data_IF_111680381376
#
_entry.id   IF_111680381376
#
_cell.length_a   1.000
_cell.length_b   1.000
_cell.length_c   1.000
_cell.angle_alpha   90.00
_cell.angle_beta   90.00
_cell.angle_gamma   90.00
#
_symmetry.space_group_name_H-M   'P 1'
#
loop_
_entity.id
_entity.type
_entity.pdbx_description
1 polymer ?
#
# COMPACT_ATOMS: atom_id res chain seq x y z
N UNK A 1 28.82 -5.82 -5.11
CA UNK A 1 28.12 -4.70 -3.86
C UNK A 1 27.02 -5.92 -3.28
N UNK A 2 27.25 -5.92 -1.58
CA UNK A 2 26.57 -6.53 -1.03
C UNK A 2 25.18 -6.44 -1.20
N UNK A 3 24.25 -7.81 -1.23
CA UNK A 3 22.65 -7.80 -0.93
C UNK A 3 23.21 -7.85 0.51
N UNK A 4 22.30 -6.56 0.64
CA UNK A 4 21.20 -7.03 2.41
C UNK A 4 20.38 -7.42 2.26
N UNK A 5 20.90 -8.57 2.76
CA UNK A 5 20.08 -9.59 3.12
C UNK A 5 19.02 -9.16 4.51
N UNK A 6 17.61 -9.35 4.12
CA UNK A 6 16.88 -8.40 4.81
C UNK A 6 16.89 -9.93 6.25
N UNK A 7 17.45 -9.77 6.90
CA UNK A 7 17.60 -10.54 8.34
C UNK A 7 16.27 -9.70 9.22
N UNK A 8 15.29 -10.98 9.63
CA UNK A 8 13.77 -10.34 10.07
C UNK A 8 14.52 -10.54 12.14
N UNK A 9 14.52 -9.69 12.39
CA UNK A 9 14.98 -10.10 13.53
C UNK A 9 13.87 -10.03 15.23
N UNK A 10 14.03 -10.96 15.53
CA UNK A 10 12.68 -11.42 16.54
C UNK A 10 12.69 -9.90 17.74
N UNK A 11 13.64 -8.82 17.74
CA UNK A 11 12.64 -7.67 18.25
C UNK A 11 11.84 -6.97 17.44
N UNK A 12 11.47 -7.09 16.19
CA UNK A 12 10.75 -6.24 15.22
C UNK A 12 9.36 -7.20 15.88
N UNK A 13 8.90 -7.88 16.62
CA UNK A 13 7.89 -8.38 16.92
C UNK A 13 7.53 -8.26 18.00
N UNK A 14 8.17 -7.87 18.89
CA UNK A 14 7.72 -7.96 20.85
C UNK A 14 7.37 -8.92 20.91
N UNK A 15 6.71 -8.80 22.23
CA UNK A 15 6.06 -9.75 23.15
C UNK A 15 4.67 -9.63 22.97
N UNK A 16 4.01 -9.63 22.00
CA UNK A 16 2.69 -9.01 22.27
C UNK A 16 1.98 -10.12 21.33
N UNK A 17 0.82 -11.08 21.91
CA UNK A 17 -0.06 -11.69 21.21
C UNK A 17 -1.13 -11.47 19.88
N UNK A 18 -1.29 -9.89 19.99
CA UNK A 18 -1.70 -9.04 19.04
C UNK A 18 -1.77 -9.57 17.58
N UNK A 19 -2.87 -9.68 16.69
CA UNK A 19 -2.50 -10.15 15.48
C UNK A 19 -2.07 -8.76 14.85
N UNK A 20 -0.59 -9.01 13.47
CA UNK A 20 -0.31 -8.14 12.73
C UNK A 20 -0.51 -7.79 11.70
N UNK A 21 -0.81 -6.47 11.24
CA UNK A 21 -0.85 -6.27 9.89
C UNK A 21 -0.57 -5.80 9.40
N UNK A 22 0.74 -6.32 7.88
CA UNK A 22 1.74 -6.16 7.35
C UNK A 22 0.86 -4.72 6.19
N UNK A 23 1.72 -4.05 5.85
CA UNK A 23 1.11 -2.73 4.96
C UNK A 23 2.19 -2.58 3.84
N UNK A 24 2.70 -2.95 3.37
CA UNK A 24 3.55 -2.19 1.96
C UNK A 24 2.70 -1.11 1.27
N UNK A 25 3.27 -0.10 1.05
CA UNK A 25 3.34 1.31 -0.24
C UNK A 25 4.45 0.96 -1.14
N UNK A 26 3.52 0.82 -1.98
CA UNK A 26 4.90 1.14 -3.56
C UNK A 26 4.20 2.36 -3.62
N UNK A 27 4.75 2.99 -3.76
CA UNK A 27 4.89 4.79 -4.13
C UNK A 27 5.84 4.90 -5.92
N UNK A 28 4.82 6.13 -6.33
CA UNK A 28 5.61 6.26 -7.80
C UNK A 28 6.29 7.63 -7.45
N UNK A 29 7.82 7.60 -7.55
CA UNK A 29 8.02 8.83 -7.75
C UNK A 29 9.05 9.37 -8.57
N UNK A 30 8.67 8.93 -9.72
CA UNK A 30 9.01 9.44 -11.40
C UNK A 30 8.73 10.85 -11.44
N UNK A 31 9.50 10.99 -13.02
CA UNK A 31 9.39 12.53 -13.12
C UNK A 31 7.94 13.38 -12.72
N UNK A 32 7.23 12.93 -13.31
CA UNK A 32 5.74 13.12 -12.89
C UNK A 32 5.44 13.66 -11.83
N UNK A 33 5.61 13.12 -11.05
CA UNK A 33 5.97 13.38 -9.52
C UNK A 33 6.32 14.42 -8.68
N UNK A 34 6.97 15.05 -9.60
CA UNK A 34 7.75 16.59 -9.60
C UNK A 34 6.90 17.62 -8.87
N UNK A 35 7.43 18.88 -8.20
CA UNK A 35 6.61 19.81 -7.35
C UNK A 35 5.26 19.57 -6.63
N UNK A 36 3.96 19.86 -7.39
CA UNK A 36 2.91 19.79 -5.76
C UNK A 36 3.15 18.12 -5.97
N UNK A 37 2.54 17.14 -6.31
CA UNK A 37 2.30 15.61 -6.29
C UNK A 37 3.30 15.44 -5.21
N UNK A 38 4.85 15.01 -5.14
CA UNK A 38 5.18 14.20 -4.41
C UNK A 38 5.05 15.31 -2.96
N UNK A 39 5.11 16.37 -3.02
CA UNK A 39 4.77 17.23 -1.69
C UNK A 39 3.16 17.03 -0.88
N UNK A 40 2.60 16.55 -1.64
CA UNK A 40 1.01 16.09 -1.18
C UNK A 40 1.00 14.98 -0.78
N UNK A 41 2.13 13.84 -1.70
CA UNK A 41 2.34 12.52 -1.30
C UNK A 41 2.64 12.68 -0.09
N UNK A 42 4.19 13.28 0.55
CA UNK A 42 4.61 13.22 1.80
C UNK A 42 3.71 13.92 3.13
N UNK A 43 3.00 14.75 3.07
CA UNK A 43 1.90 14.96 3.87
C UNK A 43 1.14 14.51 4.10
N UNK A 44 0.44 13.68 3.04
CA UNK A 44 -0.68 12.37 3.28
C UNK A 44 0.08 11.59 4.09
N UNK A 45 1.75 11.06 3.64
CA UNK A 45 1.79 10.13 4.50
C UNK A 45 2.29 10.63 5.71
N UNK A 46 2.88 12.09 6.05
CA UNK A 46 2.98 11.96 7.43
C UNK A 46 1.48 11.83 8.02
N UNK A 47 0.40 12.40 7.86
CA UNK A 47 -0.88 12.19 7.79
C UNK A 47 -1.26 11.49 8.74
N UNK A 48 -1.30 10.04 7.74
CA UNK A 48 -1.39 8.52 7.66
C UNK A 48 -0.29 7.97 9.21
N UNK A 49 0.98 8.66 9.12
CA UNK A 49 1.40 8.04 10.08
C UNK A 49 1.16 8.76 11.79
N UNK A 50 0.65 9.85 10.89
CA UNK A 50 0.31 10.42 12.65
C UNK A 50 -1.43 9.52 13.42
N UNK A 51 -1.77 9.58 12.68
CA UNK A 51 -3.37 8.69 12.66
C UNK A 51 -2.64 7.40 13.51
N UNK A 52 -1.72 6.59 12.75
CA UNK A 52 -1.53 5.26 13.20
C UNK A 52 -0.95 5.16 14.74
N UNK A 53 0.08 6.43 15.03
CA UNK A 53 0.51 6.71 16.10
C UNK A 53 -0.51 7.04 17.24
N UNK A 54 -1.69 7.94 17.13
CA UNK A 54 -2.68 8.10 17.80
C UNK A 54 -3.11 6.91 18.02
N UNK A 55 -3.95 6.03 17.16
CA UNK A 55 -4.59 4.67 17.85
C UNK A 55 -3.57 4.06 18.57
N UNK A 56 -3.51 3.37 19.37
CA UNK A 56 -2.80 2.54 20.34
C UNK A 56 -2.66 1.15 19.67
N UNK A 57 -3.80 0.73 19.71
CA UNK A 57 -4.23 -0.38 18.93
C UNK A 57 -3.61 -0.62 17.14
N UNK A 58 -3.17 -0.08 16.76
CA UNK A 58 -3.27 0.59 15.31
C UNK A 58 -1.68 0.11 15.20
N UNK A 59 -1.27 1.28 16.43
CA UNK A 59 0.46 1.45 16.21
C UNK A 59 0.70 -0.13 16.41
N UNK A 60 0.35 -0.64 17.59
CA UNK A 60 0.72 -2.29 18.17
C UNK A 60 0.08 -3.36 17.13
N UNK A 61 -0.60 -3.35 15.91
CA UNK A 61 -0.58 -4.18 15.04
C UNK A 61 0.22 -3.86 13.80
N UNK A 62 -0.08 -2.78 13.34
CA UNK A 62 0.72 -1.92 12.01
C UNK A 62 1.82 -2.31 12.10
N UNK A 63 2.56 -3.28 10.68
CA UNK A 63 3.85 -3.03 10.72
C UNK A 63 4.01 -2.43 9.02
N UNK A 64 4.35 -1.65 9.02
CA UNK A 64 4.70 -0.41 7.74
C UNK A 64 5.73 -0.78 6.98
N UNK A 65 5.55 -1.20 5.36
CA UNK A 65 7.16 -0.79 4.73
C UNK A 65 6.59 0.37 4.00
N UNK A 66 7.84 0.99 3.03
CA UNK A 66 7.60 1.88 1.41
C UNK A 66 8.76 1.61 1.10
N UNK A 67 8.30 1.13 -0.44
CA UNK A 67 9.06 1.02 -1.30
C UNK A 67 8.26 2.80 -2.52
N UNK A 68 9.86 2.84 -2.82
CA UNK A 68 9.43 4.13 -4.41
C UNK A 68 9.94 3.44 -5.67
N UNK A 69 9.68 3.63 -6.36
CA UNK A 69 9.85 3.48 -7.87
C UNK A 69 9.79 4.75 -8.91
N UNK A 70 11.12 4.86 -9.30
CA UNK A 70 11.46 5.73 -10.47
C UNK A 70 12.77 5.94 -10.85
N UNK A 71 12.99 4.88 -11.88
CA UNK A 71 14.14 4.61 -12.53
C UNK A 71 14.73 3.32 -11.94
N UNK A 72 14.67 3.67 -10.50
CA UNK A 72 15.19 2.08 -9.84
C UNK A 72 14.12 1.89 -8.60
N UNK A 73 13.81 0.67 -8.46
CA UNK A 73 12.81 0.29 -7.12
C UNK A 73 13.97 0.00 -5.64
N UNK A 74 13.22 1.13 -4.82
CA UNK A 74 14.28 1.54 -3.61
C UNK A 74 13.46 1.18 -2.45
N UNK A 75 13.46 0.47 -1.40
CA UNK A 75 13.41 0.17 0.09
C UNK A 75 13.40 1.27 0.58
N UNK A 76 12.51 2.57 0.72
CA UNK A 76 12.60 2.93 1.33
C UNK A 76 12.27 2.98 2.80
N UNK A 77 11.56 2.71 3.56
CA UNK A 77 10.91 2.04 5.09
C UNK A 77 11.34 1.07 4.62
N UNK A 78 11.99 -0.15 5.29
CA UNK A 78 12.25 -1.42 5.39
C UNK A 78 10.67 -1.44 6.58
N UNK A 79 9.61 -3.14 6.65
CA UNK A 79 8.72 -3.06 7.77
C UNK A 79 9.83 -3.15 9.01
N UNK A 80 9.08 -2.64 9.95
CA UNK A 80 9.60 -2.57 11.70
C UNK A 80 8.42 -1.99 12.03
N UNK A 81 8.42 -2.26 13.54
CA UNK A 81 7.63 -1.31 14.52
C UNK A 81 7.33 0.02 14.08
N UNK A 82 6.21 0.58 14.25
CA UNK A 82 6.14 1.64 14.70
C UNK A 82 6.05 2.67 16.05
N UNK A 83 7.49 3.26 16.30
CA UNK A 83 8.18 4.07 17.58
C UNK A 83 7.26 5.79 17.46
N UNK A 84 7.05 5.62 18.30
CA UNK A 84 7.13 7.33 18.66
C UNK A 84 8.29 8.26 17.71
N UNK A 85 9.15 7.88 17.68
CA UNK A 85 10.45 8.51 17.10
C UNK A 85 10.57 8.02 15.67
N UNK A 86 9.88 6.90 14.96
CA UNK A 86 9.63 6.71 13.44
C UNK A 86 9.71 7.90 12.67
N UNK A 87 10.94 8.55 12.45
CA UNK A 87 10.39 9.63 11.33
C UNK A 87 10.33 9.56 10.07
N UNK A 88 9.44 9.60 9.81
CA UNK A 88 9.14 9.56 7.93
C UNK A 88 9.84 10.23 7.23
N UNK A 89 10.95 9.54 6.49
CA UNK A 89 11.94 10.47 5.86
C UNK A 89 10.86 11.34 4.60
N UNK A 90 11.70 12.03 3.85
CA UNK A 90 11.16 12.91 3.03
C UNK A 90 11.45 12.07 1.27
N UNK A 91 10.39 11.40 0.87
CA UNK A 91 10.12 11.07 -0.36
C UNK A 91 10.89 12.51 -1.48
N UNK A 92 11.97 12.38 -2.31
CA UNK A 92 12.02 13.24 -3.36
C UNK A 92 11.16 12.03 -4.65
N UNK A 93 10.66 13.07 -5.74
CA UNK A 93 10.82 13.13 -6.90
C UNK A 93 11.89 12.83 -7.90
N UNK A 94 12.11 11.53 -8.76
CA UNK A 94 12.95 11.49 -9.70
C UNK A 94 13.16 12.33 -10.70
N UNK A 95 14.07 12.20 -11.69
CA UNK A 95 13.59 12.89 -13.16
C UNK A 95 14.22 11.31 -14.16
N UNK A 96 13.55 9.80 -13.54
CA UNK A 96 13.57 8.64 -14.30
C UNK A 96 11.98 8.40 -14.59
N UNK A 97 12.24 7.14 -15.12
CA UNK A 97 11.34 6.51 -15.71
C UNK A 97 10.44 5.78 -14.90
N UNK A 98 9.33 4.76 -14.68
CA UNK A 98 8.28 4.42 -13.88
C UNK A 98 8.27 2.84 -13.43
N UNK A 99 9.50 1.79 -13.67
CA UNK A 99 9.47 0.76 -13.33
C UNK A 99 8.54 -0.12 -12.24
N UNK A 100 7.17 0.43 -12.66
CA UNK A 100 5.59 0.00 -11.72
C UNK A 100 5.72 -1.93 -11.58
N UNK A 101 6.20 -2.49 -12.58
CA UNK A 101 6.18 -3.93 -12.57
C UNK A 101 6.95 -4.76 -11.52
N UNK A 102 8.35 -4.01 -11.60
CA UNK A 102 9.52 -4.63 -10.67
C UNK A 102 9.27 -3.82 -8.97
N UNK A 103 8.35 -2.75 -9.18
CA UNK A 103 8.16 -2.23 -7.76
C UNK A 103 6.93 -3.27 -7.01
N UNK A 104 5.57 -3.40 -8.13
CA UNK A 104 4.58 -4.16 -6.58
C UNK A 104 5.49 -5.42 -6.91
N UNK A 105 6.26 -6.29 -7.85
CA UNK A 105 6.46 -7.49 -7.31
C UNK A 105 8.15 -7.81 -6.62
N UNK A 106 8.49 -6.38 -5.59
CA UNK A 106 9.27 -6.19 -4.76
C UNK A 106 8.38 -6.10 -3.78
N UNK A 107 7.56 -5.04 -3.64
CA UNK A 107 6.51 -4.86 -2.57
C UNK A 107 6.09 -6.69 -2.25
N UNK A 108 5.56 -7.44 -2.78
CA UNK A 108 5.17 -8.43 -2.99
C UNK A 108 6.05 -9.59 -2.10
N UNK A 109 7.29 -9.78 -2.74
CA UNK A 109 8.13 -10.63 -1.74
C UNK A 109 8.61 -9.69 -0.36
N UNK A 110 8.59 -8.45 -0.29
CA UNK A 110 9.02 -8.04 1.40
C UNK A 110 7.63 -8.47 2.27
N UNK A 111 6.42 -8.14 1.68
CA UNK A 111 4.93 -9.14 2.32
C UNK A 111 5.11 -10.36 2.30
N UNK A 112 5.70 -11.06 1.70
CA UNK A 112 5.71 -12.89 1.75
C UNK A 112 6.89 -13.37 2.67
N UNK A 113 8.04 -12.97 2.45
CA UNK A 113 8.73 -12.31 3.74
C UNK A 113 8.73 -12.49 5.25
N UNK A 114 8.21 -10.93 5.17
CA UNK A 114 7.26 -10.31 6.35
C UNK A 114 6.08 -11.34 7.10
N UNK A 115 5.51 -12.30 5.83
CA UNK A 115 4.36 -13.25 6.67
C UNK A 115 5.28 -14.57 7.07
N UNK A 116 6.33 -14.67 6.14
CA UNK A 116 6.73 -16.24 6.73
C UNK A 116 7.45 -15.79 8.05
N UNK A 117 8.16 -14.49 8.30
CA UNK A 117 8.65 -14.27 9.43
C UNK A 117 7.72 -14.19 10.77
N UNK A 118 6.30 -13.72 10.37
CA UNK A 118 4.92 -14.45 11.22
C UNK A 118 4.97 -15.74 11.83
N UNK A 119 4.87 -16.58 10.83
CA UNK A 119 4.47 -17.59 10.98
C UNK A 119 5.17 -18.57 11.95
N UNK A 120 7.03 -18.23 11.41
CA UNK A 120 8.01 -18.59 12.22
C UNK A 120 7.54 -18.81 13.59
N UNK A 121 7.87 -17.54 14.14
CA UNK A 121 7.07 -16.84 15.56
C UNK A 121 5.97 -17.41 16.10
N UNK A 122 5.05 -18.00 14.98
CA UNK A 122 3.72 -18.31 16.03
C UNK A 122 2.42 -16.80 15.50
N UNK A 123 3.13 -15.62 15.03
CA UNK A 123 2.12 -14.05 15.52
C UNK A 123 1.41 -14.63 14.53
N UNK A 124 0.12 -14.75 14.59
CA UNK A 124 -1.25 -14.25 14.05
C UNK A 124 -1.03 -13.05 13.18
N UNK A 125 -1.91 -12.65 11.95
CA UNK A 125 -1.84 -11.72 10.88
C UNK A 125 -3.10 -11.63 10.19
N UNK A 126 -3.32 -10.58 9.90
CA UNK A 126 -4.46 -9.79 9.12
C UNK A 126 -3.95 -10.37 7.49
N UNK A 127 -5.02 -10.09 6.64
CA UNK A 127 -4.52 -10.21 5.18
C UNK A 127 -3.32 -8.63 5.29
N UNK A 128 -2.55 -9.01 4.27
CA UNK A 128 -1.34 -8.05 4.05
C UNK A 128 -2.12 -7.24 3.04
N UNK A 129 -1.44 -5.72 3.43
CA UNK A 129 -1.83 -4.79 2.15
C UNK A 129 -0.88 -4.50 1.46
N UNK A 130 -1.55 -4.43 -0.15
CA UNK A 130 -0.54 -4.00 -1.05
C UNK A 130 -0.99 -2.56 -1.68
N UNK A 131 -0.48 -1.32 -1.19
CA UNK A 131 -1.21 -0.02 -1.41
C UNK A 131 -0.32 0.46 -2.89
N UNK A 132 -0.83 0.44 -4.02
CA UNK A 132 0.10 0.96 -4.93
C UNK A 132 -0.67 1.99 -5.59
N UNK A 133 0.34 3.26 -5.67
CA UNK A 133 0.17 5.01 -5.75
C UNK A 133 1.05 4.79 -7.10
N UNK A 134 0.60 5.51 -7.98
CA UNK A 134 0.97 5.97 -9.53
C UNK A 134 0.02 6.42 -10.02
N UNK A 135 1.07 7.93 -10.78
CA UNK A 135 0.22 9.00 -11.86
C UNK A 135 0.74 8.30 -13.33
N UNK A 136 1.44 7.36 -13.74
CA UNK A 136 1.70 7.15 -14.94
C UNK A 136 1.51 5.55 -15.15
N UNK A 137 2.38 5.42 -16.77
CA UNK A 137 1.77 4.15 -17.29
C UNK A 137 3.55 3.09 -16.95
N UNK A 138 3.42 1.83 -16.83
CA UNK A 138 4.80 1.49 -16.30
C UNK A 138 5.95 1.57 -18.03
N UNK A 139 7.02 2.17 -17.35
CA UNK A 139 8.01 2.39 -18.52
C UNK A 139 9.14 1.96 -18.25
N UNK A 140 10.24 1.45 -19.14
CA UNK A 140 11.88 1.07 -18.82
C UNK A 140 11.85 -0.28 -19.59
N UNK A 141 12.75 -0.84 -19.21
CA UNK A 141 13.42 -1.89 -19.91
C UNK A 141 12.11 -3.49 -19.45
N UNK A 142 11.80 -4.37 -20.14
CA UNK A 142 10.94 -5.26 -19.82
C UNK A 142 9.19 -4.80 -19.15
N UNK A 143 9.32 -3.47 -18.80
CA UNK A 143 8.16 -3.32 -18.30
C UNK A 143 6.83 -3.22 -18.36
N UNK A 144 6.41 -3.71 -19.51
CA UNK A 144 4.93 -4.40 -20.15
C UNK A 144 5.46 -6.08 -19.00
N UNK A 145 6.32 -6.87 -19.86
CA UNK A 145 6.68 -8.28 -18.93
C UNK A 145 6.57 -8.35 -17.57
N UNK A 146 7.35 -7.52 -16.94
CA UNK A 146 7.21 -7.40 -15.25
C UNK A 146 6.17 -7.05 -14.90
N UNK A 147 5.48 -6.14 -15.59
CA UNK A 147 3.97 -5.84 -15.08
C UNK A 147 2.72 -7.20 -15.15
N UNK A 148 3.05 -7.44 -16.27
CA UNK A 148 1.92 -8.61 -16.58
C UNK A 148 2.01 -9.80 -15.54
N UNK A 149 3.35 -9.75 -14.97
CA UNK A 149 4.22 -11.14 -13.89
C UNK A 149 3.08 -10.19 -12.93
N UNK A 150 3.82 -9.00 -12.42
CA UNK A 150 2.84 -8.43 -11.19
C UNK A 150 1.17 -8.32 -11.14
N UNK A 151 0.90 -8.33 -12.12
CA UNK A 151 -0.38 -8.36 -12.46
C UNK A 151 -0.89 -10.31 -11.85
N UNK A 152 -0.15 -11.00 -12.47
CA UNK A 152 -0.73 -12.42 -12.17
C UNK A 152 0.00 -13.00 -10.85
N UNK A 153 0.84 -12.73 -10.30
CA UNK A 153 1.29 -12.89 -8.58
C UNK A 153 0.12 -11.78 -7.94
N UNK A 154 -0.46 -11.03 -8.07
CA UNK A 154 -1.10 -9.82 -7.15
C UNK A 154 -2.13 -10.82 -7.44
N UNK A 155 -3.21 -10.92 -8.28
CA UNK A 155 -4.31 -11.60 -8.33
C UNK A 155 -4.19 -12.88 -7.93
N UNK A 156 -3.27 -13.90 -8.23
CA UNK A 156 -3.36 -15.14 -7.42
C UNK A 156 -3.36 -15.18 -5.88
N UNK A 157 -2.86 -14.06 -5.65
CA UNK A 157 -2.81 -13.85 -3.82
C UNK A 157 -4.25 -13.04 -3.09
N UNK A 158 -4.78 -12.54 -4.42
CA UNK A 158 -6.24 -11.71 -4.13
C UNK A 158 -7.33 -12.61 -3.85
N UNK A 159 -7.17 -13.51 -5.04
CA UNK A 159 -8.79 -14.44 -5.43
C UNK A 159 -8.25 -15.59 -4.25
N UNK A 160 -7.69 -15.83 -3.39
CA UNK A 160 -7.42 -16.61 -2.26
C UNK A 160 -7.37 -16.05 -1.39
N UNK A 161 -7.72 -15.20 -1.25
CA UNK A 161 -7.95 -14.31 0.33
C UNK A 161 -6.28 -14.16 1.17
N UNK A 162 -5.40 -13.85 0.41
CA UNK A 162 -3.82 -13.74 0.80
C UNK A 162 -3.44 -12.24 1.02
N UNK A 163 -4.27 -11.56 0.31
CA UNK A 163 -3.24 -10.14 0.14
C UNK A 163 -4.74 -9.17 -0.04
N UNK A 164 -4.44 -7.85 0.18
CA UNK A 164 -5.41 -7.13 0.02
C UNK A 164 -4.82 -5.88 -0.76
N UNK A 165 -5.22 -5.56 -2.18
CA UNK A 165 -4.79 -4.69 -3.43
C UNK A 165 -5.53 -3.23 -2.78
N UNK A 166 -5.15 -2.20 -3.01
CA UNK A 166 -5.48 -0.84 -3.37
C UNK A 166 -4.42 -0.47 -4.87
N UNK A 167 -5.17 -0.01 -5.46
CA UNK A 167 -4.80 0.17 -6.93
C UNK A 167 -5.06 1.81 -6.83
N UNK A 168 -4.54 2.47 -6.70
CA UNK A 168 -4.84 3.80 -6.81
C UNK A 168 -4.17 4.33 -7.97
N UNK A 169 -5.24 5.51 -8.67
CA UNK A 169 -4.31 6.40 -9.99
C UNK A 169 -3.83 7.78 -9.37
N UNK A 170 -3.31 8.60 -9.55
CA UNK A 170 -3.67 10.25 -9.52
C UNK A 170 -3.19 10.67 -10.93
N UNK A 171 -3.82 11.92 -10.56
CA UNK A 171 -4.46 12.64 -11.68
C UNK A 171 -4.57 12.10 -13.42
N UNK A 172 -4.23 12.49 -14.50
CA UNK A 172 -4.79 12.28 -16.02
C UNK A 172 -3.74 11.23 -16.17
N UNK A 173 -2.40 10.82 -16.17
CA UNK A 173 -1.32 10.46 -16.47
C UNK A 173 -0.99 8.81 -17.14
N UNK A 174 -2.43 8.54 -16.22
CA UNK A 174 -2.67 6.90 -15.80
C UNK A 174 -2.78 5.97 -16.89
N UNK A 175 -2.28 4.88 -16.98
CA UNK A 175 -3.04 3.29 -17.65
C UNK A 175 -4.03 3.03 -16.94
N UNK A 176 -4.94 3.29 -17.11
CA UNK A 176 -6.24 2.88 -15.90
C UNK A 176 -6.59 1.36 -16.40
N UNK A 177 -6.44 1.24 -18.10
CA UNK A 177 -7.00 -0.05 -18.41
C UNK A 177 -5.62 -1.12 -18.07
N UNK A 178 -4.77 -0.81 -17.39
CA UNK A 178 -3.41 -1.61 -17.38
C UNK A 178 -3.33 -1.69 -15.72
N UNK A 179 -4.09 -0.56 -14.92
CA UNK A 179 -3.78 -0.25 -13.68
C UNK A 179 -5.05 -1.37 -12.87
N UNK A 180 -6.42 -1.14 -13.30
CA UNK A 180 -7.88 -1.86 -13.50
C UNK A 180 -7.40 -3.46 -13.46
N UNK A 181 -6.11 -3.68 -13.96
CA UNK A 181 -5.79 -5.02 -13.97
C UNK A 181 -5.09 -5.71 -12.83
N UNK A 182 -4.41 -4.78 -11.97
CA UNK A 182 -3.86 -5.32 -10.89
C UNK A 182 -4.93 -5.87 -9.57
N UNK A 183 -5.97 -5.73 -9.86
CA UNK A 183 -6.99 -6.42 -8.31
C UNK A 183 -7.84 -6.96 -9.47
N UNK A 184 -8.41 -8.08 -9.15
CA UNK A 184 -9.47 -8.85 -9.22
C UNK A 184 -10.33 -8.22 -8.64
N UNK A 185 -10.16 -8.09 -7.24
CA UNK A 185 -11.41 -8.30 -6.10
C UNK A 185 -12.04 -6.74 -6.56
N UNK A 186 -11.31 -5.31 -6.96
CA UNK A 186 -11.50 -4.39 -6.93
C UNK A 186 -11.62 -3.77 -9.02
N UNK A 187 -12.72 -4.10 -9.67
CA UNK A 187 -12.63 -3.72 -10.65
C UNK A 187 -12.49 -2.22 -10.88
N UNK A 188 -12.72 -1.55 -10.30
CA UNK A 188 -12.34 -0.11 -10.81
C UNK A 188 -10.86 0.72 -10.02
N UNK A 189 -9.89 1.15 -10.76
CA UNK A 189 -9.09 1.68 -9.40
C UNK A 189 -9.72 2.93 -8.44
N UNK A 190 -8.58 3.42 -7.97
CA UNK A 190 -9.41 4.66 -6.95
C UNK A 190 -8.60 5.97 -7.48
N UNK A 191 -8.95 6.78 -8.00
CA UNK A 191 -8.89 7.61 -8.61
C UNK A 191 -9.01 8.52 -8.28
N UNK A 192 -7.78 9.64 -7.39
CA UNK A 192 -7.72 11.19 -7.60
C UNK A 192 -6.74 11.97 -7.87
N UNK A 193 -7.27 13.53 -7.30
CA UNK A 193 -6.35 13.93 -7.73
C UNK A 193 -5.32 14.12 -6.58
N UNK A 194 -3.76 14.47 -7.11
CA UNK A 194 -2.91 14.78 -6.03
C UNK A 194 -3.00 15.72 -4.69
N UNK A 195 -3.99 16.80 -4.87
CA UNK A 195 -4.60 17.42 -3.65
C UNK A 195 -5.10 16.40 -2.83
N UNK A 196 -5.74 15.16 -2.97
CA UNK A 196 -6.84 14.57 -2.46
C UNK A 196 -5.69 13.15 -1.43
N UNK A 197 -4.52 13.49 -1.85
CA UNK A 197 -3.52 12.29 -0.78
C UNK A 197 -4.04 12.53 0.67
N UNK A 198 -3.66 13.70 1.06
CA UNK A 198 -4.38 13.56 2.44
C UNK A 198 -5.33 12.66 3.15
N UNK A 199 -6.63 12.96 2.26
CA UNK A 199 -7.81 12.28 2.08
C UNK A 199 -7.63 10.79 2.40
N UNK A 200 -6.86 10.30 1.14
CA UNK A 200 -6.92 8.85 0.93
C UNK A 200 -5.63 8.58 2.05
N UNK A 201 -5.24 9.12 2.86
CA UNK A 201 -4.15 8.90 3.78
C UNK A 201 -4.55 8.57 4.93
N UNK A 202 -5.63 9.63 5.03
CA UNK A 202 -6.44 9.39 6.27
C UNK A 202 -7.27 8.18 6.24
N UNK A 203 -8.18 8.02 5.34
CA UNK A 203 -8.84 7.06 4.52
C UNK A 203 -7.87 5.10 5.08
N UNK A 204 -7.34 5.54 4.49
CA UNK A 204 -6.06 4.34 4.55
C UNK A 204 -5.92 4.17 6.10
N UNK A 205 -5.68 5.05 6.95
CA UNK A 205 -5.60 5.11 8.35
C UNK A 205 -6.98 4.92 9.17
N UNK A 206 -7.73 4.97 9.06
CA UNK A 206 -8.61 5.38 9.47
C UNK A 206 -9.50 3.47 9.50
N UNK A 207 -9.04 3.28 7.86
CA UNK A 207 -9.19 1.38 7.33
C UNK A 207 -8.63 0.48 8.27
N UNK A 208 -7.39 0.76 8.19
CA UNK A 208 -6.45 -0.13 9.32
C UNK A 208 -6.89 -0.23 10.83
N UNK A 209 -6.97 0.89 11.16
CA UNK A 209 -8.08 0.96 12.43
C UNK A 209 -9.22 0.23 12.99
N UNK A 210 -9.76 0.39 12.21
CA UNK A 210 -11.15 -0.32 12.17
C UNK A 210 -11.05 -1.91 12.05
N UNK A 211 -10.27 -2.61 11.44
CA UNK A 211 -9.73 -3.67 11.28
C UNK A 211 -9.19 -4.39 12.60
N UNK A 212 -8.06 -3.73 12.75
CA UNK A 212 -7.23 -3.76 14.55
C UNK A 212 -8.16 -3.86 15.88
N UNK A 213 -9.01 -3.33 15.85
CA UNK A 213 -9.63 -3.04 16.56
C UNK A 213 -11.19 -3.56 16.43
N UNK A 214 -12.21 -3.71 15.57
CA UNK A 214 -13.27 -4.17 15.18
C UNK A 214 -13.22 -6.00 15.17
N UNK A 215 -12.06 -6.09 14.50
CA UNK A 215 -11.24 -7.51 14.34
C UNK A 215 -12.36 -8.03 12.97
N UNK A 216 -12.59 -6.82 11.94
CA UNK A 216 -13.22 -7.29 10.54
C UNK A 216 -12.87 -8.25 9.83
N UNK A 217 -13.55 -8.64 9.45
CA UNK A 217 -13.10 -9.87 8.16
C UNK A 217 -12.84 -8.97 7.32
N UNK A 218 -11.23 -9.57 6.60
CA UNK A 218 -10.21 -7.98 5.51
C UNK A 218 -11.54 -7.87 4.11
N UNK A 219 -12.59 -9.03 4.17
CA UNK A 219 -13.66 -9.16 3.07
C UNK A 219 -14.39 -7.69 3.48
N UNK A 220 -14.57 -7.40 4.50
CA UNK A 220 -15.14 -5.70 4.49
C UNK A 220 -14.64 -4.57 3.90
N UNK A 221 -13.21 -4.99 3.66
CA UNK A 221 -12.76 -3.73 2.48
C UNK A 221 -12.90 -4.00 1.26
N UNK A 222 -13.58 -4.82 0.57
CA UNK A 222 -13.97 -5.11 -0.49
C UNK A 222 -15.39 -5.08 -0.98
N UNK A 223 -16.22 -5.23 0.09
CA UNK A 223 -18.12 -5.29 0.26
C UNK A 223 -18.92 -5.29 1.46
N UNK A 224 -19.87 -4.52 1.14
CA UNK A 224 -20.77 -4.84 2.06
C UNK A 224 -21.78 -4.94 1.35
N UNK A 225 -22.47 -5.82 0.97
CA UNK A 225 -23.84 -6.55 0.41
C UNK A 225 -24.61 -5.60 0.63
N UNK A 226 -25.91 -4.56 -0.34
CA UNK A 226 -26.96 -4.94 -0.86
C UNK A 226 -27.30 -4.81 -2.23
N UNK A 227 -27.76 -5.23 -3.03
CA UNK A 227 -28.45 -5.39 -4.33
C UNK A 227 -28.14 -4.30 -5.36
N UNK A 228 -27.29 -4.38 -6.20
CA UNK A 228 -27.15 -3.72 -7.60
C UNK A 228 -26.51 -2.07 -7.73
N UNK A 229 -25.39 -2.41 -7.50
CA UNK A 229 -24.36 -1.93 -8.69
C UNK A 229 -23.09 -2.30 -7.77
N UNK A 230 -22.02 -2.95 -8.50
CA UNK A 230 -20.60 -2.86 -8.11
C UNK A 230 -19.96 -1.78 -8.30
N UNK A 231 -19.83 -1.24 -6.73
CA UNK A 231 -19.02 -0.58 -6.33
C UNK A 231 -18.59 -1.20 -4.41
N UNK A 232 -17.51 -1.09 -4.36
CA UNK A 232 -17.10 -1.28 -2.98
C UNK A 232 -17.49 0.01 -1.76
N UNK A 233 -18.55 -0.61 -0.75
CA UNK A 233 -19.22 0.24 0.09
C UNK A 233 -18.13 0.82 0.54
N UNK A 234 -16.85 0.39 1.52
CA UNK A 234 -16.12 1.39 1.66
C UNK A 234 -15.35 2.47 0.85
N UNK A 235 -15.42 2.19 -0.46
CA UNK A 235 -14.71 3.17 -1.44
C UNK A 235 -16.30 4.23 -1.71
N UNK A 236 -17.26 3.73 -1.41
CA UNK A 236 -18.08 4.84 -2.08
C UNK A 236 -18.18 5.79 -0.46
N UNK A 237 -17.46 5.16 0.89
CA UNK A 237 -17.76 5.94 1.76
C UNK A 237 -16.20 6.97 1.46
N UNK A 238 -15.72 6.59 0.90
CA UNK A 238 -14.48 7.21 0.46
C UNK A 238 -14.51 8.42 -0.24
N UNK A 239 -15.79 8.06 -1.22
CA UNK A 239 -16.02 8.83 -2.32
C UNK A 239 -16.85 10.05 -2.15
N UNK A 240 -18.15 9.25 -1.15
CA UNK A 240 -18.93 10.51 -0.33
C UNK A 240 -18.10 11.29 0.42
N UNK A 241 -17.03 10.63 1.22
CA UNK A 241 -16.22 11.59 1.89
C UNK A 241 -15.35 12.69 0.94
N UNK A 242 -14.87 12.45 -0.11
CA UNK A 242 -14.09 13.18 -1.42
C UNK A 242 -15.37 14.31 -1.51
N UNK A 243 -16.40 14.10 -1.80
CA UNK A 243 -17.60 14.71 -2.04
C UNK A 243 -18.51 15.72 -1.36
N UNK A 244 -18.13 15.76 0.41
CA UNK A 244 -18.07 16.40 1.39
C UNK A 244 -16.99 17.58 1.43
N UNK A 245 -17.53 18.67 0.52
CA UNK A 245 -17.36 19.92 0.83
C UNK A 245 -18.01 20.99 0.33
#
# INVERSE_FOLDING_TARGET
MTKKSTQIDASDFGKSTRRRLPICFCLDVSGSMAGNPIRQLNEGLQSFFSSIRENEETRAAADICIITFGGTVDIFLPFGRLSKETSVPHIQATTSLTPMGEGVLTALELLAARKEGYKELGIKYYQPWLVVITDGAPQGDNAIENMEKAIGATNDLESTGRLVVFNIGVGTGIDFTLLKRLSVKRPEPICIDSAQFSKLFEFLGSSSSSIVSSGMKDDALYSLDDTEKKKSVAIDEFFKYLEEE
#
